data_IF_916507928079
#
_entry.id   IF_916507928079
#
_cell.length_a   1.000
_cell.length_b   1.000
_cell.length_c   1.000
_cell.angle_alpha   90.00
_cell.angle_beta   90.00
_cell.angle_gamma   90.00
#
_symmetry.space_group_name_H-M   'P 1'
#
loop_
_entity.id
_entity.type
_entity.pdbx_description
1 polymer ?
#
# COMPACT_ATOMS: atom_id res chain seq x y z
N UNK A 1 12.29 20.96 -14.62
CA UNK A 1 12.29 19.89 -13.78
C UNK A 1 13.65 19.35 -13.15
N UNK A 2 14.18 20.08 -11.95
CA UNK A 2 15.49 19.56 -11.45
C UNK A 2 14.97 18.04 -11.82
N UNK A 3 15.56 17.17 -12.30
CA UNK A 3 15.54 15.96 -12.39
C UNK A 3 16.66 15.49 -10.97
N UNK A 4 15.75 14.77 -10.14
CA UNK A 4 16.32 14.27 -8.87
C UNK A 4 17.38 13.19 -9.52
N UNK A 5 18.73 13.69 -8.96
CA UNK A 5 19.57 12.11 -8.99
C UNK A 5 19.50 11.01 -8.97
N UNK A 6 19.26 9.90 -9.62
CA UNK A 6 18.71 8.81 -9.22
C UNK A 6 20.15 8.20 -8.92
N UNK A 7 20.09 7.42 -7.76
CA UNK A 7 20.89 6.56 -6.86
C UNK A 7 20.94 4.83 -7.47
N UNK A 8 22.19 4.71 -7.72
CA UNK A 8 22.11 3.33 -8.58
C UNK A 8 23.04 2.56 -8.01
N UNK A 9 22.78 1.03 -7.42
CA UNK A 9 23.47 -0.03 -7.29
C UNK A 9 23.65 -0.77 -8.25
N UNK A 10 24.93 -1.50 -8.94
CA UNK A 10 25.44 -2.14 -9.80
C UNK A 10 25.75 -3.14 -8.75
N UNK A 11 25.36 -4.04 -9.00
CA UNK A 11 26.23 -5.92 -8.49
C UNK A 11 26.53 -6.34 -9.55
N UNK A 12 27.42 -6.91 -9.64
CA UNK A 12 28.54 -7.52 -10.82
C UNK A 12 30.01 -7.29 -10.48
N UNK A 13 30.17 -8.82 -10.96
CA UNK A 13 31.68 -9.15 -10.54
C UNK A 13 32.73 -8.81 -11.49
N UNK A 14 31.89 -8.61 -13.10
CA UNK A 14 32.96 -8.34 -14.03
C UNK A 14 33.29 -7.39 -14.31
N UNK A 15 34.56 -6.56 -13.94
CA UNK A 15 35.26 -5.41 -13.91
C UNK A 15 35.36 -4.34 -15.16
N UNK A 16 34.84 -5.16 -16.46
CA UNK A 16 34.89 -5.03 -17.84
C UNK A 16 33.26 -4.35 -18.15
N UNK A 17 32.52 -5.29 -17.15
CA UNK A 17 31.21 -4.74 -17.65
C UNK A 17 30.73 -3.92 -16.53
N UNK A 18 31.21 -3.40 -15.56
CA UNK A 18 30.97 -2.30 -14.84
C UNK A 18 31.28 -1.65 -15.56
N UNK A 19 32.53 -1.35 -15.89
CA UNK A 19 33.26 -0.21 -16.62
C UNK A 19 31.91 0.50 -17.72
N UNK A 20 32.03 -0.70 -18.32
CA UNK A 20 31.01 -0.47 -19.67
C UNK A 20 29.27 0.11 -19.30
N UNK A 21 29.29 -0.19 -18.35
CA UNK A 21 28.02 0.30 -17.96
C UNK A 21 28.04 1.66 -16.94
N UNK A 22 29.04 1.93 -16.27
CA UNK A 22 29.12 3.03 -16.07
C UNK A 22 29.37 4.29 -16.85
N UNK A 23 30.21 3.63 -18.63
CA UNK A 23 30.45 4.84 -19.76
C UNK A 23 29.10 4.62 -20.11
N UNK A 24 28.22 3.77 -20.20
CA UNK A 24 27.34 4.01 -21.27
C UNK A 24 25.99 4.97 -20.64
N UNK A 25 26.00 4.93 -18.83
CA UNK A 25 25.13 5.21 -18.05
C UNK A 25 25.67 7.45 -17.91
N UNK A 26 26.83 7.77 -18.74
CA UNK A 26 27.41 8.73 -18.36
C UNK A 26 27.21 9.63 -19.71
N UNK A 27 27.39 8.53 -20.94
CA UNK A 27 27.21 8.79 -22.10
C UNK A 27 25.35 9.46 -22.03
N UNK A 28 24.71 8.56 -21.50
CA UNK A 28 23.04 8.42 -21.88
C UNK A 28 22.63 10.53 -20.93
N UNK A 29 23.59 10.82 -20.39
CA UNK A 29 23.16 12.53 -20.29
C UNK A 29 22.33 12.81 -19.06
N UNK A 30 22.14 11.12 -18.71
CA UNK A 30 21.05 11.55 -16.92
C UNK A 30 22.31 11.64 -15.78
N UNK A 31 21.58 12.16 -14.95
CA UNK A 31 22.73 12.32 -13.48
C UNK A 31 22.42 11.10 -12.86
N UNK A 32 23.07 10.34 -12.57
CA UNK A 32 23.06 9.04 -12.13
C UNK A 32 24.05 8.92 -10.89
N UNK A 33 23.88 8.73 -9.77
CA UNK A 33 24.60 7.93 -8.97
C UNK A 33 25.30 6.70 -9.12
N UNK A 34 26.15 6.39 -9.39
CA UNK A 34 26.65 4.89 -9.45
C UNK A 34 27.09 4.00 -8.87
N UNK A 35 26.80 3.16 -7.61
CA UNK A 35 27.81 2.60 -7.16
C UNK A 35 27.75 1.28 -7.27
N UNK A 36 28.74 0.36 -6.93
CA UNK A 36 29.49 -0.69 -7.70
C UNK A 36 29.84 -1.56 -7.03
N UNK A 37 29.34 -2.64 -6.60
CA UNK A 37 29.71 -4.20 -6.10
C UNK A 37 30.16 -5.29 -6.59
N UNK A 38 30.66 -6.15 -6.73
CA UNK A 38 31.56 -7.27 -7.00
C UNK A 38 30.70 -8.49 -6.15
N UNK A 39 29.35 -8.55 -5.52
CA UNK A 39 29.20 -9.30 -4.15
C UNK A 39 27.79 -9.27 -4.01
N UNK A 40 26.55 -9.78 -4.19
CA UNK A 40 25.08 -9.88 -3.22
C UNK A 40 25.43 -9.34 -2.41
N UNK A 41 26.21 -10.53 -1.00
CA UNK A 41 26.40 -10.07 0.10
C UNK A 41 26.34 -8.56 0.15
N UNK A 42 27.45 -7.94 -0.01
CA UNK A 42 27.66 -6.35 -0.47
C UNK A 42 26.62 -5.46 -0.84
N UNK A 43 26.21 -6.06 -1.81
CA UNK A 43 25.05 -5.65 -2.20
C UNK A 43 23.94 -5.30 -1.07
N UNK A 44 23.54 -6.67 -0.11
CA UNK A 44 22.61 -5.92 0.65
C UNK A 44 23.25 -5.87 1.85
N UNK A 45 24.55 -5.59 2.25
CA UNK A 45 25.21 -4.57 3.42
C UNK A 45 24.50 -2.96 3.10
N UNK A 46 24.81 -2.58 1.52
CA UNK A 46 24.52 -1.49 1.19
C UNK A 46 22.92 -1.04 1.41
N UNK A 47 22.15 -2.24 0.90
CA UNK A 47 21.04 -1.62 0.77
C UNK A 47 20.51 -1.31 2.00
N UNK A 48 20.75 -2.02 3.03
CA UNK A 48 20.18 -2.17 4.45
C UNK A 48 20.78 -0.17 5.30
N UNK A 49 21.57 0.26 4.21
CA UNK A 49 21.94 1.72 4.29
C UNK A 49 20.66 2.84 3.71
N UNK A 50 20.25 2.02 3.00
CA UNK A 50 18.76 2.95 2.39
C UNK A 50 18.98 4.18 1.02
N UNK A 51 18.36 4.77 0.70
CA UNK A 51 18.97 5.92 -0.55
C UNK A 51 19.58 5.48 -1.75
N UNK A 52 19.09 4.05 -2.08
CA UNK A 52 19.52 3.38 -3.45
C UNK A 52 17.70 3.21 -3.97
N UNK A 53 17.84 3.97 -5.19
CA UNK A 53 16.53 3.76 -6.05
C UNK A 53 15.98 2.49 -7.03
N UNK A 54 17.40 2.14 -7.26
CA UNK A 54 17.33 0.80 -7.95
C UNK A 54 18.68 0.28 -7.92
N UNK A 55 18.55 -1.23 -8.20
CA UNK A 55 19.63 -1.86 -8.48
C UNK A 55 19.53 -2.68 -9.77
N UNK A 56 21.29 -2.60 -10.99
CA UNK A 56 21.65 -3.36 -11.53
C UNK A 56 21.83 -4.52 -10.72
N UNK A 57 21.59 -5.90 -11.69
CA UNK A 57 21.72 -6.78 -11.17
C UNK A 57 22.25 -7.95 -12.15
N UNK A 58 23.59 -8.22 -12.26
CA UNK A 58 23.79 -9.56 -12.45
C UNK A 58 23.54 -10.84 -11.45
N UNK A 59 22.69 -11.78 -12.52
CA UNK A 59 22.42 -13.39 -12.09
C UNK A 59 23.34 -14.08 -12.11
N UNK A 60 24.86 -14.02 -12.58
CA UNK A 60 25.90 -14.73 -12.81
C UNK A 60 27.00 -14.53 -11.82
N UNK A 61 26.54 -13.98 -10.43
CA UNK A 61 27.40 -13.56 -9.80
C UNK A 61 27.99 -14.77 -8.85
N UNK A 62 29.17 -14.97 -8.10
CA UNK A 62 29.63 -15.48 -7.23
C UNK A 62 29.56 -16.19 -5.77
N UNK A 63 28.42 -15.53 -5.62
CA UNK A 63 27.63 -15.56 -4.30
C UNK A 63 26.56 -15.80 -4.46
N UNK A 64 25.81 -15.77 -5.75
CA UNK A 64 23.92 -16.17 -5.49
C UNK A 64 24.21 -16.96 -6.33
N UNK A 65 23.17 -17.58 -6.67
CA UNK A 65 22.36 -18.79 -7.55
C UNK A 65 21.20 -18.03 -8.84
N UNK A 66 21.86 -17.60 -9.66
CA UNK A 66 20.43 -16.99 -10.51
C UNK A 66 19.77 -15.48 -10.00
N UNK A 67 18.03 -16.14 -10.29
CA UNK A 67 17.20 -15.68 -10.11
C UNK A 67 16.63 -15.34 -8.28
N UNK A 68 17.66 -16.39 -7.78
CA UNK A 68 17.42 -16.34 -6.00
C UNK A 68 18.15 -14.77 -5.37
N UNK A 69 18.75 -14.02 -6.12
CA UNK A 69 19.14 -12.71 -5.49
C UNK A 69 18.22 -11.95 -5.32
N UNK A 70 17.62 -11.89 -6.59
CA UNK A 70 16.19 -11.02 -6.54
C UNK A 70 15.13 -10.74 -5.44
N UNK A 71 15.06 -12.34 -5.17
CA UNK A 71 14.37 -12.59 -3.99
C UNK A 71 14.76 -11.91 -2.19
N UNK A 72 16.31 -12.59 -2.44
CA UNK A 72 17.03 -11.98 -1.23
C UNK A 72 17.19 -10.01 -1.38
N UNK A 73 17.22 -9.51 -2.37
CA UNK A 73 17.28 -8.14 -2.44
C UNK A 73 16.00 -7.54 -2.36
N UNK A 74 14.42 -8.27 -2.37
CA UNK A 74 13.41 -7.75 -2.36
C UNK A 74 13.01 -8.06 -1.18
N UNK A 75 13.19 -8.48 -0.22
CA UNK A 75 12.99 -9.30 1.07
C UNK A 75 13.80 -7.62 1.76
N UNK A 76 15.18 -7.72 1.85
CA UNK A 76 16.55 -6.93 2.01
C UNK A 76 15.56 -4.97 1.78
N UNK A 77 15.29 -5.35 1.09
CA UNK A 77 15.17 -3.71 -0.07
C UNK A 77 13.69 -3.26 -0.33
N UNK A 78 12.64 -3.92 0.00
CA UNK A 78 11.18 -3.79 -0.76
C UNK A 78 10.85 -2.65 -1.62
N UNK A 79 11.20 -1.50 -1.40
CA UNK A 79 10.90 -0.21 -2.28
C UNK A 79 12.05 0.13 -3.29
N UNK A 80 12.94 -0.59 -3.06
CA UNK A 80 14.04 -0.33 -4.31
C UNK A 80 13.10 -1.38 -5.65
N UNK A 81 13.63 -0.18 -7.35
CA UNK A 81 13.69 -0.98 -7.93
C UNK A 81 15.08 -2.14 -8.24
N UNK A 82 14.31 -3.38 -9.44
CA UNK A 82 15.70 -4.33 -9.47
C UNK A 82 15.11 -4.32 -10.91
N UNK A 83 16.47 -4.30 -11.83
CA UNK A 83 16.53 -4.47 -13.24
C UNK A 83 17.45 -5.90 -13.44
N UNK A 84 17.26 -6.88 -13.55
CA UNK A 84 18.22 -8.02 -14.15
C UNK A 84 19.50 -7.63 -15.25
N UNK A 85 20.65 -7.32 -15.52
CA UNK A 85 21.31 -7.19 -16.73
C UNK A 85 21.86 -9.10 -16.86
N UNK A 86 21.66 -9.72 -17.66
CA UNK A 86 22.10 -10.94 -18.31
C UNK A 86 22.68 -11.19 -19.25
N UNK A 87 24.05 -11.97 -19.29
CA UNK A 87 24.74 -11.79 -20.71
C UNK A 87 23.89 -13.34 -21.39
N UNK A 88 22.72 -13.83 -20.46
CA UNK A 88 21.60 -14.89 -21.52
C UNK A 88 21.05 -14.35 -22.08
N UNK A 89 20.49 -14.74 -23.17
CA UNK A 89 19.02 -14.67 -23.94
C UNK A 89 17.95 -15.88 -23.78
N UNK A 90 17.94 -16.03 -22.72
CA UNK A 90 17.03 -17.31 -21.51
C UNK A 90 15.84 -16.67 -21.35
N UNK A 91 14.78 -16.71 -22.36
CA UNK A 91 13.62 -16.13 -22.20
C UNK A 91 12.73 -16.94 -20.73
N UNK A 92 13.41 -18.01 -20.30
CA UNK A 92 12.90 -19.10 -19.07
C UNK A 92 13.32 -18.24 -17.63
N UNK A 93 14.55 -18.23 -18.32
CA UNK A 93 15.12 -16.81 -17.08
C UNK A 93 14.85 -15.88 -16.68
N UNK A 94 14.15 -15.64 -18.08
CA UNK A 94 13.72 -13.69 -17.85
C UNK A 94 12.22 -13.64 -17.22
N UNK A 95 11.76 -14.69 -17.47
CA UNK A 95 9.86 -15.21 -16.72
C UNK A 95 10.29 -15.19 -15.02
N UNK A 96 11.14 -16.01 -14.93
CA UNK A 96 11.31 -16.14 -13.69
C UNK A 96 11.97 -15.38 -12.85
N UNK A 97 12.38 -14.08 -13.26
CA UNK A 97 13.35 -13.31 -13.07
C UNK A 97 12.20 -11.86 -12.72
N UNK A 98 11.10 -11.69 -13.50
CA UNK A 98 10.00 -11.34 -13.40
C UNK A 98 9.24 -11.74 -12.07
N UNK A 99 8.61 -12.92 -11.91
CA UNK A 99 7.77 -13.53 -11.01
C UNK A 99 8.69 -13.42 -9.68
N UNK A 100 10.14 -13.21 -9.61
CA UNK A 100 10.77 -12.96 -8.24
C UNK A 100 10.71 -11.31 -8.47
N UNK A 101 9.87 -10.85 -8.94
CA UNK A 101 9.56 -9.47 -8.65
C UNK A 101 10.91 -8.29 -8.98
N UNK A 102 11.67 -8.62 -10.07
CA UNK A 102 12.47 -7.55 -10.57
C UNK A 102 11.41 -6.89 -12.22
N UNK A 103 11.69 -5.55 -12.37
CA UNK A 103 10.92 -4.26 -13.05
C UNK A 103 11.14 -5.20 -14.41
N UNK A 104 12.35 -5.42 -14.63
CA UNK A 104 12.54 -5.31 -16.08
C UNK A 104 13.98 -6.49 -15.77
N UNK A 105 14.26 -6.98 -17.58
CA UNK A 105 15.41 -8.05 -18.16
C UNK A 105 15.59 -7.67 -19.24
N UNK A 106 17.13 -7.30 -18.80
CA UNK A 106 17.81 -7.13 -20.12
C UNK A 106 18.92 -8.03 -20.79
N UNK A 107 18.82 -8.18 -21.59
CA UNK A 107 20.53 -9.10 -22.24
C UNK A 107 21.33 -8.26 -22.76
N UNK A 108 22.74 -7.91 -22.00
CA UNK A 108 23.72 -7.38 -21.47
C UNK A 108 24.36 -6.96 -23.14
N UNK A 109 24.59 -5.89 -23.39
CA UNK A 109 25.13 -5.37 -24.75
C UNK A 109 24.52 -5.59 -25.79
N UNK A 110 23.04 -5.97 -25.66
CA UNK A 110 21.72 -5.81 -26.76
C UNK A 110 20.76 -4.58 -27.16
N UNK A 111 21.32 -3.56 -25.58
CA UNK A 111 20.48 -2.53 -25.95
C UNK A 111 21.75 -1.40 -25.53
N UNK A 112 20.90 -0.35 -26.28
CA UNK A 112 21.89 0.89 -26.47
C UNK A 112 21.32 1.79 -25.66
N UNK A 113 22.18 2.75 -25.30
CA UNK A 113 21.68 3.63 -23.76
C UNK A 113 20.83 4.20 -23.98
N UNK A 114 19.71 4.83 -24.26
CA UNK A 114 18.91 5.02 -24.94
C UNK A 114 17.29 3.98 -24.10
N UNK A 115 17.61 2.75 -24.34
CA UNK A 115 16.69 2.03 -24.13
C UNK A 115 17.22 1.88 -22.02
N UNK A 116 18.63 1.18 -21.86
CA UNK A 116 19.11 1.45 -20.42
C UNK A 116 18.51 2.27 -19.68
N UNK A 117 18.12 3.69 -19.96
CA UNK A 117 18.03 5.04 -19.29
C UNK A 117 16.50 4.75 -19.21
N UNK A 118 15.46 4.77 -20.34
CA UNK A 118 14.44 4.18 -20.08
C UNK A 118 13.69 3.67 -19.54
N UNK A 119 14.56 2.18 -19.19
CA UNK A 119 14.23 0.90 -18.25
C UNK A 119 14.39 1.13 -17.04
N UNK A 120 15.78 1.83 -16.63
CA UNK A 120 15.97 2.62 -14.89
C UNK A 120 15.01 3.17 -14.85
N UNK A 121 14.62 4.44 -15.34
CA UNK A 121 13.51 5.44 -15.04
C UNK A 121 12.24 5.36 -14.77
N UNK A 122 11.59 4.03 -15.89
CA UNK A 122 10.29 3.79 -15.86
C UNK A 122 10.17 2.46 -14.97
N UNK A 123 10.93 1.83 -14.56
CA UNK A 123 11.53 0.79 -13.35
C UNK A 123 11.13 1.49 -11.87
N UNK A 124 11.82 2.72 -11.66
CA UNK A 124 12.07 3.51 -10.77
C UNK A 124 10.42 3.97 -10.45
N UNK A 125 10.36 4.64 -11.72
CA UNK A 125 8.63 5.47 -11.49
C UNK A 125 7.72 4.26 -10.91
N UNK A 126 7.51 3.07 -11.76
CA UNK A 126 6.34 2.19 -11.16
C UNK A 126 6.97 1.29 -9.53
N UNK A 127 7.88 1.45 -9.41
CA UNK A 127 8.53 0.77 -7.49
C UNK A 127 7.67 2.19 -6.97
N UNK A 128 7.86 3.48 -7.03
CA UNK A 128 7.70 4.51 -6.02
C UNK A 128 5.70 4.39 -5.99
N UNK A 129 5.37 4.10 -7.50
CA UNK A 129 4.06 4.45 -7.96
C UNK A 129 2.93 3.37 -6.24
N UNK A 130 3.67 1.58 -6.92
CA UNK A 130 3.95 0.21 -5.92
C UNK A 130 4.17 1.06 -4.54
N UNK A 131 5.00 1.33 -4.05
CA UNK A 131 5.35 1.50 -2.53
C UNK A 131 4.19 2.89 -2.09
N UNK A 132 3.66 4.25 -3.19
CA UNK A 132 2.92 4.66 -2.43
C UNK A 132 1.45 4.55 -2.08
N UNK A 133 1.06 3.41 -2.94
CA UNK A 133 -0.14 2.88 -3.08
C UNK A 133 -0.42 2.21 -1.73
N UNK A 134 0.84 1.24 -1.63
CA UNK A 134 0.59 0.58 -0.44
C UNK A 134 0.80 1.48 0.99
N UNK A 135 1.51 2.40 0.78
CA UNK A 135 1.48 3.62 2.09
C UNK A 135 0.66 4.07 2.04
N UNK A 136 -0.36 4.59 1.13
CA UNK A 136 -1.32 5.02 1.10
C UNK A 136 -2.55 3.84 1.29
N UNK A 137 -2.64 2.41 1.52
CA UNK A 137 -3.60 1.69 1.61
C UNK A 137 -3.85 1.15 3.61
N UNK A 138 -1.99 1.45 3.69
CA UNK A 138 -1.87 1.09 5.37
C UNK A 138 -2.47 2.17 6.20
N UNK A 139 -2.01 3.78 5.61
CA UNK A 139 -3.08 3.91 6.44
C UNK A 139 -4.20 4.72 6.15
N UNK A 140 -5.09 4.29 5.39
CA UNK A 140 -6.57 3.86 5.26
C UNK A 140 -6.90 2.65 6.20
N UNK A 141 -6.14 1.86 6.22
CA UNK A 141 -6.29 0.48 7.49
C UNK A 141 -5.97 0.76 8.92
N UNK A 142 -5.00 1.94 9.03
CA UNK A 142 -4.70 2.48 10.41
C UNK A 142 -5.79 3.24 10.94
N UNK A 143 -6.23 4.48 10.04
CA UNK A 143 -7.44 5.69 10.35
C UNK A 143 -8.67 4.68 10.84
N UNK A 144 -9.05 3.68 9.91
CA UNK A 144 -10.48 2.84 10.56
C UNK A 144 -9.88 1.83 11.48
N UNK A 145 -8.92 1.54 11.96
CA UNK A 145 -8.74 1.04 13.02
C UNK A 145 -8.85 1.72 14.56
N UNK A 146 -8.28 2.97 14.04
CA UNK A 146 -8.68 4.10 14.83
C UNK A 146 -10.08 4.62 15.50
N UNK A 147 -10.70 4.54 14.37
CA UNK A 147 -12.18 5.13 14.80
C UNK A 147 -12.94 4.05 15.07
N UNK A 148 -12.72 3.23 14.94
CA UNK A 148 -13.17 1.92 15.26
C UNK A 148 -13.25 1.84 17.26
N UNK A 149 -11.95 1.59 17.15
CA UNK A 149 -11.16 1.57 18.91
C UNK A 149 -11.87 2.59 19.44
N UNK A 150 -12.04 4.53 18.87
CA UNK A 150 -12.89 5.34 19.34
C UNK A 150 -14.17 5.03 19.55
N UNK A 151 -14.93 4.35 18.73
CA UNK A 151 -16.07 4.09 18.99
C UNK A 151 -16.66 3.69 19.82
N UNK A 152 -15.69 2.26 20.23
CA UNK A 152 -15.58 1.62 20.69
C UNK A 152 -15.53 2.35 22.19
N UNK A 153 -15.07 3.17 22.43
CA UNK A 153 -14.54 4.16 23.53
C UNK A 153 -15.53 4.74 24.41
N UNK A 154 -16.62 5.96 23.31
CA UNK A 154 -17.12 6.42 23.23
C UNK A 154 -19.00 5.88 23.32
N UNK A 155 -19.20 5.75 24.90
CA UNK A 155 -21.13 5.33 24.86
C UNK A 155 -22.05 6.17 24.24
N UNK A 156 -21.70 6.59 23.00
CA UNK A 156 -22.22 6.93 21.60
C UNK A 156 -22.54 6.27 20.55
N UNK A 157 -24.33 5.87 20.84
CA UNK A 157 -24.39 5.05 19.29
C UNK A 157 -24.47 5.81 17.93
N UNK A 158 -23.84 5.50 17.18
CA UNK A 158 -24.06 5.76 15.96
C UNK A 158 -24.57 4.94 14.50
N UNK A 159 -25.68 5.77 14.26
CA UNK A 159 -26.13 5.25 13.36
C UNK A 159 -26.28 5.86 11.89
N UNK A 160 -26.19 4.95 10.83
CA UNK A 160 -26.12 5.81 9.59
C UNK A 160 -27.36 4.69 8.16
N UNK A 161 -28.47 5.41 8.63
CA UNK A 161 -29.62 5.29 7.59
C UNK A 161 -29.45 5.57 6.19
N UNK A 162 -29.43 4.93 5.09
CA UNK A 162 -29.68 5.21 3.75
C UNK A 162 -31.36 5.93 3.42
N UNK A 163 -31.84 6.61 2.33
CA UNK A 163 -32.87 7.09 2.10
C UNK A 163 -34.27 6.24 2.28
N UNK A 164 -33.81 5.02 1.95
CA UNK A 164 -34.89 4.01 2.46
C UNK A 164 -35.15 3.38 3.48
N UNK A 165 -34.57 4.02 4.87
CA UNK A 165 -34.40 3.61 6.04
C UNK A 165 -33.74 2.51 6.19
N UNK A 166 -32.96 1.62 5.24
CA UNK A 166 -32.07 0.75 5.75
C UNK A 166 -30.33 1.44 6.06
N UNK A 167 -30.24 0.31 7.45
CA UNK A 167 -29.24 0.47 8.24
C UNK A 167 -28.13 0.34 7.27
N UNK A 168 -27.13 1.61 6.66
CA UNK A 168 -25.60 1.34 6.06
C UNK A 168 -24.66 1.07 6.92
N UNK A 169 -24.93 1.89 8.23
CA UNK A 169 -23.26 1.72 9.32
C UNK A 169 -24.06 1.88 10.81
N UNK A 170 -23.51 1.15 11.69
CA UNK A 170 -23.94 1.17 13.39
C UNK A 170 -22.65 0.91 13.78
N UNK A 171 -22.34 1.90 14.87
CA UNK A 171 -21.06 1.54 15.93
C UNK A 171 -21.50 0.54 16.83
N UNK A 172 -20.62 -0.40 17.71
CA UNK A 172 -20.63 -1.26 18.91
C UNK A 172 -21.41 -1.01 19.67
N UNK A 173 -21.54 0.63 20.35
CA UNK A 173 -22.46 0.98 21.26
C UNK A 173 -24.21 1.34 20.24
N UNK A 174 -24.10 1.58 19.45
CA UNK A 174 -25.15 1.87 18.92
C UNK A 174 -26.06 0.22 19.02
N UNK A 175 -25.15 -0.74 18.23
CA UNK A 175 -25.98 -1.61 17.76
C UNK A 175 -26.19 -2.33 19.44
N UNK A 176 -25.28 -2.15 20.67
CA UNK A 176 -25.53 -2.76 21.91
C UNK A 176 -26.89 -2.02 22.45
N UNK A 177 -27.02 -0.73 21.95
CA UNK A 177 -28.60 -0.07 22.72
C UNK A 177 -29.66 -0.83 21.64
N UNK A 178 -29.39 -1.16 20.45
CA UNK A 178 -30.33 -1.83 19.71
C UNK A 178 -30.94 -3.44 20.33
N UNK A 179 -30.15 -4.12 21.23
CA UNK A 179 -29.71 -4.86 20.97
C UNK A 179 -29.30 -6.38 19.66
N UNK A 180 -28.22 -5.55 19.27
CA UNK A 180 -28.15 -6.68 18.21
C UNK A 180 -26.78 -5.91 18.15
N UNK A 181 -25.64 -7.25 16.89
CA UNK A 181 -24.67 -7.21 16.95
C UNK A 181 -24.40 -6.24 15.36
N UNK A 182 -23.36 -4.95 15.54
CA UNK A 182 -23.24 -4.51 14.04
C UNK A 182 -23.56 -5.15 12.88
N UNK A 183 -22.97 -6.24 12.41
CA UNK A 183 -23.07 -6.96 11.15
C UNK A 183 -24.48 -7.40 10.91
N UNK A 184 -25.42 -7.66 11.97
CA UNK A 184 -26.99 -7.84 11.39
C UNK A 184 -27.54 -6.64 11.47
N UNK A 185 -27.47 -5.68 11.86
CA UNK A 185 -28.06 -4.41 11.60
C UNK A 185 -27.69 -3.87 10.30
N UNK A 186 -26.74 -4.13 9.89
CA UNK A 186 -26.01 -3.54 8.33
C UNK A 186 -26.89 -4.49 7.23
N UNK A 187 -28.06 -3.51 6.45
CA UNK A 187 -28.82 -3.80 5.45
C UNK A 187 -30.52 -4.05 5.70
N UNK A 188 -30.35 -3.79 7.40
CA UNK A 188 -31.88 -4.21 8.15
C UNK A 188 -32.53 -2.49 8.08
N UNK A 189 -34.18 -2.46 8.48
CA UNK A 189 -34.51 -1.59 8.62
C UNK A 189 -34.38 -1.23 9.70
N UNK A 190 -34.38 0.39 9.87
CA UNK A 190 -33.73 0.97 11.03
C UNK A 190 -35.24 0.88 11.61
N UNK A 191 -35.38 0.71 13.26
CA UNK A 191 -36.33 0.17 14.33
C UNK A 191 -37.15 1.86 14.56
N UNK A 192 -36.11 3.02 14.60
CA UNK A 192 -36.06 4.05 15.20
C UNK A 192 -36.24 5.33 14.13
N UNK A 193 -37.62 5.78 14.35
CA UNK A 193 -38.11 7.36 13.77
C UNK A 193 -38.01 8.55 14.04
N UNK A 194 -36.51 9.28 14.15
CA UNK A 194 -36.23 10.51 14.16
C UNK A 194 -36.31 11.54 13.28
N UNK A 195 -37.22 12.81 13.34
CA UNK A 195 -37.05 14.02 12.53
C UNK A 195 -36.02 15.03 12.70
N UNK A 196 -35.17 15.10 11.82
CA UNK A 196 -34.05 15.83 11.95
C UNK A 196 -34.24 17.20 12.56
N UNK A 197 -33.38 17.39 13.60
CA UNK A 197 -33.39 18.77 14.54
C UNK A 197 -34.21 18.20 15.71
N UNK A 198 -35.26 17.44 15.82
CA UNK A 198 -35.82 16.86 17.13
C UNK A 198 -34.89 16.12 18.09
N UNK A 199 -35.25 15.49 18.99
CA UNK A 199 -35.01 14.60 19.94
C UNK A 199 -36.15 14.01 20.01
N UNK A 200 -36.68 12.36 19.62
CA UNK A 200 -36.75 11.28 19.77
C UNK A 200 -36.47 10.24 21.05
N UNK A 201 -37.37 10.33 21.98
CA UNK A 201 -37.12 8.91 23.16
C UNK A 201 -38.21 7.94 22.75
N UNK A 202 -37.04 6.56 22.78
CA UNK A 202 -37.13 5.73 22.67
C UNK A 202 -37.26 4.30 23.93
N UNK A 203 -37.91 3.25 23.83
CA UNK A 203 -37.75 2.46 25.42
C UNK A 203 -37.27 1.57 24.32
N UNK A 204 -36.20 0.98 24.97
CA UNK A 204 -34.91 -0.01 24.80
C UNK A 204 -34.68 -0.79 26.00
N UNK A 205 -34.69 -2.19 25.95
CA UNK A 205 -34.32 -3.19 26.32
C UNK A 205 -32.26 -3.56 26.15
N UNK A 206 -31.64 -3.57 27.52
CA UNK A 206 -30.17 -3.58 27.81
C UNK A 206 -30.07 -5.23 27.50
N UNK A 207 -28.93 -5.36 26.73
CA UNK A 207 -28.05 -6.98 27.09
C UNK A 207 -28.97 -7.80 28.32
N UNK A 208 -28.86 -6.71 29.70
CA UNK A 208 -29.24 -7.45 30.98
C UNK A 208 -30.55 -7.44 31.00
N UNK A 209 -31.34 -7.36 29.61
CA UNK A 209 -32.89 -7.13 30.32
C UNK A 209 -33.71 -5.92 31.42
N UNK A 210 -32.62 -4.83 31.43
CA UNK A 210 -33.27 -4.03 31.77
C UNK A 210 -33.88 -3.12 30.73
N UNK A 211 -35.11 -1.89 31.20
CA UNK A 211 -35.77 -1.04 30.46
C UNK A 211 -34.52 0.18 30.82
N UNK A 212 -33.78 0.73 29.46
CA UNK A 212 -33.90 1.38 29.28
C UNK A 212 -34.13 2.81 28.47
N UNK A 213 -34.08 3.73 28.57
CA UNK A 213 -34.56 5.35 27.76
C UNK A 213 -33.70 5.71 26.80
N UNK A 214 -33.91 5.58 25.52
CA UNK A 214 -32.78 6.13 24.18
C UNK A 214 -33.33 7.20 23.60
N UNK A 215 -32.17 8.31 23.75
CA UNK A 215 -32.60 9.16 23.26
C UNK A 215 -31.59 8.87 21.52
N UNK A 216 -32.61 9.75 20.66
CA UNK A 216 -32.06 9.67 19.62
C UNK A 216 -32.05 11.16 18.63
N UNK A 217 -31.26 11.58 17.81
CA UNK A 217 -31.42 13.07 17.53
C UNK A 217 -30.38 12.22 15.81
N UNK A 218 -31.56 13.09 14.99
CA UNK A 218 -31.31 12.88 13.51
C UNK A 218 -30.80 14.26 13.17
N UNK A 219 -29.41 13.66 11.84
CA UNK A 219 -29.05 15.12 11.00
C UNK A 219 -29.13 14.61 9.34
N UNK A 220 -28.99 15.15 8.90
CA UNK A 220 -29.12 14.97 7.24
C UNK A 220 -27.73 15.12 6.90
N UNK A 221 -26.88 13.90 6.84
CA UNK A 221 -25.61 13.64 6.29
C UNK A 221 -25.83 13.04 4.51
N UNK A 222 -24.53 13.22 3.59
CA UNK A 222 -23.96 12.61 2.61
C UNK A 222 -23.40 11.46 3.19
N UNK A 223 -23.40 9.98 2.98
CA UNK A 223 -22.95 8.85 2.89
C UNK A 223 -22.63 8.25 1.59
N UNK A 224 -21.45 8.06 1.05
CA UNK A 224 -20.71 7.41 0.05
C UNK A 224 -21.54 8.33 -1.36
N UNK A 225 -21.57 9.55 -1.33
CA UNK A 225 -21.76 10.39 -2.24
C UNK A 225 -23.53 10.76 -2.15
N UNK A 226 -24.58 9.71 -1.53
CA UNK A 226 -25.79 9.76 -1.48
C UNK A 226 -25.87 10.57 -0.10
N UNK A 227 -27.69 10.68 -0.22
CA UNK A 227 -28.54 11.66 0.80
C UNK A 227 -28.47 10.59 1.48
N UNK A 228 -28.16 10.89 3.24
CA UNK A 228 -28.54 9.56 4.41
C UNK A 228 -28.83 10.44 5.22
N UNK A 229 -29.44 9.72 6.32
CA UNK A 229 -29.58 10.32 7.64
C UNK A 229 -28.66 9.65 9.11
N UNK A 230 -27.95 10.60 9.61
CA UNK A 230 -27.32 10.23 10.84
C UNK A 230 -27.74 10.19 12.04
N UNK A 231 -28.15 9.42 12.95
CA UNK A 231 -28.59 9.09 14.46
C UNK A 231 -27.45 9.36 14.91
N UNK A 232 -27.79 9.92 15.88
CA UNK A 232 -27.14 9.41 17.26
C UNK A 232 -28.04 9.24 18.74
N UNK A 233 -27.52 8.21 19.48
CA UNK A 233 -28.31 7.49 20.38
C UNK A 233 -27.63 7.35 21.74
N UNK A 234 -27.82 8.23 22.36
CA UNK A 234 -27.75 8.74 23.91
C UNK A 234 -28.60 7.15 24.70
N UNK A 235 -27.58 6.28 25.32
CA UNK A 235 -28.27 5.82 26.24
C UNK A 235 -28.45 6.10 27.78
N UNK A 236 -29.59 6.46 28.48
CA UNK A 236 -29.52 6.96 29.65
C UNK A 236 -29.35 6.26 30.86
#
# INVERSE_FOLDING_TARGET
MEGKRLSLLLVEDNPGDALLLRVTLSEAGADYNLEHVERLAKALERLQQGGIDAVLLDLSLPDSQGVAAIQRIREQAPEVAILVLSGQDDEETAIRAMQEGAQNYLVKWRFGIGLLQRAISFAVEQQRRMVALEQQAARCRDLAALLDAVAAHINQGLLITGPDGTIRYANPPAAALLGASPADLIGTACPLTATPGEVATYAATGEDGRQLSLQARAFTVRWEGQPASLLLLDGG
#
